data_IF_502897082761
#
_entry.id   IF_502897082761
#
_cell.length_a   1.000
_cell.length_b   1.000
_cell.length_c   1.000
_cell.angle_alpha   90.00
_cell.angle_beta   90.00
_cell.angle_gamma   90.00
#
_symmetry.space_group_name_H-M   'P 1'
#
loop_
_entity.id
_entity.type
_entity.pdbx_description
1 polymer ?
#
# COMPACT_ATOMS: atom_id res chain seq x y z
N UNK A 1 -22.93 9.52 5.10
CA UNK A 1 -21.90 9.40 6.07
C UNK A 1 -22.34 9.53 7.71
N UNK A 2 -22.68 8.30 7.99
CA UNK A 2 -22.94 7.80 9.46
C UNK A 2 -22.17 7.57 9.71
N UNK A 3 -21.36 9.09 11.09
CA UNK A 3 -19.92 8.27 11.73
C UNK A 3 -20.41 7.71 13.08
N UNK A 4 -21.55 7.16 13.31
CA UNK A 4 -22.19 6.55 14.21
C UNK A 4 -22.26 5.08 14.57
N UNK A 5 -21.88 4.56 13.47
CA UNK A 5 -21.62 2.50 13.74
C UNK A 5 -20.87 2.82 15.06
N UNK A 6 -21.88 1.54 15.98
CA UNK A 6 -21.15 0.86 17.27
C UNK A 6 -20.25 0.71 17.54
N UNK A 7 -19.61 0.66 16.46
CA UNK A 7 -17.87 -0.03 16.59
C UNK A 7 -17.00 1.63 16.77
N UNK A 8 -17.24 2.59 16.09
CA UNK A 8 -17.08 3.81 16.53
C UNK A 8 -17.17 4.45 18.23
N UNK A 9 -18.10 4.53 18.28
CA UNK A 9 -18.85 4.73 19.87
C UNK A 9 -18.39 3.85 20.61
N UNK A 10 -18.06 2.92 20.36
CA UNK A 10 -17.06 1.39 21.24
C UNK A 10 -15.26 1.90 21.53
N UNK A 11 -14.70 2.60 20.63
CA UNK A 11 -13.96 3.00 20.25
C UNK A 11 -13.64 4.68 20.77
N UNK A 12 -14.68 5.28 20.84
CA UNK A 12 -14.58 6.48 21.37
C UNK A 12 -14.23 6.29 23.19
N UNK A 13 -15.24 5.31 23.57
CA UNK A 13 -15.35 5.08 24.40
C UNK A 13 -14.06 4.74 25.20
N UNK A 14 -13.38 3.62 23.97
CA UNK A 14 -11.92 3.24 25.16
C UNK A 14 -10.95 3.74 24.56
N UNK A 15 -10.90 5.05 23.76
CA UNK A 15 -9.78 5.91 23.65
C UNK A 15 -10.11 7.56 23.83
N UNK A 16 -11.06 7.70 24.17
CA UNK A 16 -11.83 8.92 24.38
C UNK A 16 -10.56 10.04 24.90
N UNK A 17 -9.59 9.41 26.28
CA UNK A 17 -8.89 10.32 26.82
C UNK A 17 -7.47 10.44 25.76
N UNK A 18 -7.03 10.17 24.90
CA UNK A 18 -6.03 10.14 23.73
C UNK A 18 -6.60 10.79 22.18
N UNK A 19 -7.74 10.54 22.01
CA UNK A 19 -8.15 10.25 20.66
C UNK A 19 -8.26 11.67 19.96
N UNK A 20 -8.27 13.22 21.16
CA UNK A 20 -8.32 14.57 20.68
C UNK A 20 -7.09 15.19 21.01
N UNK A 21 -5.87 14.51 21.79
CA UNK A 21 -5.22 15.06 21.91
C UNK A 21 -3.84 14.83 20.37
N UNK A 22 -3.05 16.31 20.51
CA UNK A 22 -2.10 16.13 19.32
C UNK A 22 -1.13 14.55 19.14
N UNK A 23 -0.80 14.26 18.13
CA UNK A 23 -0.04 12.75 17.64
C UNK A 23 1.21 13.19 18.45
N UNK A 24 1.93 12.32 19.27
CA UNK A 24 3.43 12.61 19.86
C UNK A 24 4.39 12.48 19.12
N UNK A 25 5.45 13.27 19.47
CA UNK A 25 6.67 13.39 18.46
C UNK A 25 7.18 12.30 18.11
N UNK A 26 8.11 11.85 17.12
CA UNK A 26 8.70 10.55 16.99
C UNK A 26 9.76 10.43 17.85
N UNK A 27 10.27 8.93 18.15
CA UNK A 27 11.40 8.52 18.96
C UNK A 27 12.58 9.47 18.36
N UNK A 28 13.72 9.76 18.42
CA UNK A 28 14.97 10.33 17.88
C UNK A 28 15.26 8.70 16.84
N UNK A 29 15.53 7.66 17.66
CA UNK A 29 15.47 6.32 16.83
C UNK A 29 15.17 6.36 15.34
N UNK A 30 13.40 6.47 15.60
CA UNK A 30 12.46 6.48 14.57
C UNK A 30 11.75 7.25 14.11
N UNK A 31 12.67 8.62 13.44
CA UNK A 31 11.95 9.71 12.97
C UNK A 31 11.10 9.66 11.68
N UNK A 32 10.35 10.59 11.51
CA UNK A 32 9.45 10.80 10.38
C UNK A 32 10.03 10.59 9.36
N UNK A 33 9.30 9.42 8.65
CA UNK A 33 10.22 9.94 6.83
C UNK A 33 9.75 11.32 6.42
N UNK A 34 11.05 12.13 5.56
CA UNK A 34 10.65 13.50 5.20
C UNK A 34 9.90 13.32 3.11
N UNK A 35 8.66 13.96 3.87
CA UNK A 35 7.31 13.97 2.22
C UNK A 35 8.09 13.77 1.26
N UNK A 36 9.29 14.24 0.89
CA UNK A 36 10.27 14.00 0.08
C UNK A 36 10.30 12.56 -0.68
N UNK A 37 11.19 11.97 0.38
CA UNK A 37 11.08 10.43 0.44
C UNK A 37 10.19 9.55 -0.26
N UNK A 38 8.99 10.09 0.84
CA UNK A 38 7.56 9.55 0.83
C UNK A 38 7.09 9.66 -0.86
N UNK A 39 7.35 10.61 -1.22
CA UNK A 39 6.76 11.08 -2.85
C UNK A 39 7.46 10.19 -3.58
N UNK A 40 8.52 9.54 -3.28
CA UNK A 40 9.40 8.58 -4.44
C UNK A 40 8.83 7.17 -4.59
N UNK A 41 7.85 6.60 -3.40
CA UNK A 41 7.10 5.43 -3.38
C UNK A 41 6.30 5.69 -4.12
N UNK A 42 5.49 6.80 -5.16
CA UNK A 42 5.41 6.55 -6.40
C UNK A 42 5.32 6.93 -7.78
N UNK A 43 6.79 7.40 -7.99
CA UNK A 43 7.70 7.64 -8.61
C UNK A 43 7.97 6.34 -10.02
N UNK A 44 7.88 4.99 -9.37
CA UNK A 44 7.89 3.90 -10.29
C UNK A 44 6.44 3.66 -10.96
N UNK A 45 5.83 4.29 -10.72
CA UNK A 45 4.42 4.38 -11.94
C UNK A 45 4.14 5.74 -12.64
N UNK A 46 5.32 6.65 -12.45
CA UNK A 46 4.66 7.99 -12.71
C UNK A 46 4.98 8.51 -14.52
N UNK A 47 5.46 7.24 -15.22
CA UNK A 47 5.54 7.47 -16.52
C UNK A 47 3.82 6.79 -16.52
N UNK A 48 3.23 5.74 -16.23
CA UNK A 48 1.57 5.74 -16.35
C UNK A 48 0.71 7.08 -16.18
N UNK A 49 0.78 7.58 -15.68
CA UNK A 49 0.01 8.71 -15.88
C UNK A 49 -0.59 9.36 -17.57
N UNK A 50 -1.67 8.99 -17.71
CA UNK A 50 -1.92 9.59 -18.99
C UNK A 50 -2.40 8.32 -20.08
N UNK A 51 -2.17 7.53 -19.21
CA UNK A 51 -2.70 5.99 -20.23
C UNK A 51 -3.86 4.80 -19.51
N UNK A 52 -4.87 5.94 -19.12
CA UNK A 52 -5.77 5.62 -17.74
C UNK A 52 -6.54 4.48 -18.75
N UNK A 53 -6.94 4.76 -19.93
CA UNK A 53 -7.69 3.69 -20.43
C UNK A 53 -7.41 2.47 -20.98
N UNK A 54 -6.18 2.48 -21.34
CA UNK A 54 -5.12 1.13 -21.90
C UNK A 54 -4.79 0.54 -20.18
N UNK A 55 -4.89 1.17 -19.29
CA UNK A 55 -4.45 0.41 -18.05
C UNK A 55 -6.15 -0.18 -17.45
N UNK A 56 -6.72 0.73 -17.83
CA UNK A 56 -7.96 0.03 -17.22
C UNK A 56 -8.56 -0.92 -17.99
N UNK A 57 -8.24 -1.52 -19.17
CA UNK A 57 -8.57 -2.60 -20.13
C UNK A 57 -7.69 -3.46 -19.69
N UNK A 58 -6.25 -3.51 -19.67
CA UNK A 58 -5.25 -4.51 -19.08
C UNK A 58 -5.80 -4.79 -17.29
N UNK A 59 -6.10 -3.96 -16.74
CA UNK A 59 -6.56 -4.30 -15.31
C UNK A 59 -7.83 -5.54 -15.09
N UNK A 60 -8.65 -5.19 -16.06
CA UNK A 60 -10.00 -6.07 -16.53
C UNK A 60 -9.60 -7.48 -16.79
N UNK A 61 -8.58 -7.38 -18.12
CA UNK A 61 -7.87 -8.40 -18.40
C UNK A 61 -7.12 -9.49 -17.44
N UNK A 62 -6.35 -8.77 -16.42
CA UNK A 62 -5.36 -9.52 -15.29
C UNK A 62 -6.21 -10.10 -14.15
N UNK A 63 -7.77 -9.13 -14.07
CA UNK A 63 -8.27 -9.32 -12.98
C UNK A 63 -8.62 -11.12 -13.27
N UNK A 64 -9.41 -10.84 -14.60
CA UNK A 64 -10.22 -12.76 -15.22
C UNK A 64 -8.73 -13.51 -15.08
N UNK A 65 -7.43 -13.77 -15.49
CA UNK A 65 -6.78 -14.10 -15.41
C UNK A 65 -6.12 -14.47 -14.03
N UNK A 66 -6.21 -13.38 -12.69
CA UNK A 66 -5.56 -14.37 -11.52
C UNK A 66 -6.99 -15.14 -10.97
N UNK A 67 -8.51 -14.87 -11.64
CA UNK A 67 -9.29 -15.78 -10.95
C UNK A 67 -8.97 -16.98 -11.50
N UNK A 68 -8.65 -17.54 -12.58
CA UNK A 68 -8.14 -18.36 -13.35
C UNK A 68 -7.58 -19.47 -12.13
N UNK A 69 -8.43 -20.72 -11.83
CA UNK A 69 -8.06 -21.92 -10.94
C UNK A 69 -6.45 -22.24 -10.91
N UNK A 70 -6.04 -22.16 -9.51
CA UNK A 70 -4.86 -22.30 -9.21
C UNK A 70 -4.27 -24.01 -10.19
N UNK A 71 -3.08 -24.07 -11.03
CA UNK A 71 -3.10 -25.10 -11.63
C UNK A 71 -1.98 -24.69 -12.74
N UNK A 72 -1.27 -23.74 -13.01
CA UNK A 72 0.06 -24.06 -13.70
C UNK A 72 1.26 -23.77 -12.89
N UNK A 73 2.21 -24.64 -13.12
CA UNK A 73 3.60 -24.30 -12.40
C UNK A 73 3.88 -22.96 -13.16
N UNK A 74 4.32 -22.34 -12.16
CA UNK A 74 5.30 -21.33 -13.20
C UNK A 74 6.41 -21.99 -12.62
N UNK A 75 7.86 -22.51 -13.93
CA UNK A 75 8.89 -22.81 -13.54
C UNK A 75 9.44 -21.67 -13.51
N UNK A 76 9.84 -20.81 -12.58
CA UNK A 76 10.88 -19.76 -12.61
C UNK A 76 12.27 -20.17 -12.90
N UNK A 77 12.98 -20.11 -13.78
CA UNK A 77 14.16 -20.31 -14.20
C UNK A 77 14.92 -19.63 -12.88
N UNK A 78 16.30 -20.26 -12.08
CA UNK A 78 16.73 -20.39 -11.87
C UNK A 78 17.41 -18.74 -11.66
N UNK A 79 17.60 -17.91 -12.38
CA UNK A 79 18.62 -16.72 -12.81
C UNK A 79 17.83 -15.57 -12.77
N UNK A 80 17.12 -15.57 -12.28
CA UNK A 80 16.18 -14.15 -11.42
C UNK A 80 16.95 -13.89 -9.66
N UNK A 81 17.67 -14.55 -9.18
CA UNK A 81 18.72 -14.85 -8.36
C UNK A 81 19.28 -13.74 -8.39
N UNK A 82 19.88 -12.65 -8.81
CA UNK A 82 20.70 -11.52 -8.78
C UNK A 82 20.31 -10.60 -8.14
N UNK A 83 20.56 -9.69 -7.38
CA UNK A 83 21.09 -8.29 -6.57
C UNK A 83 20.41 -8.30 -5.66
N UNK A 84 19.81 -8.65 -4.21
CA UNK A 84 19.93 -8.49 -2.84
C UNK A 84 20.92 -8.63 -2.32
N UNK A 85 21.35 -7.28 -3.11
CA UNK A 85 22.80 -6.37 -2.33
C UNK A 85 23.49 -6.73 -0.93
N UNK A 86 24.24 -7.59 -0.39
CA UNK A 86 24.74 -7.22 1.16
C UNK A 86 25.54 -5.72 1.05
N UNK A 87 25.59 -5.14 1.70
CA UNK A 87 25.97 -4.38 1.92
C UNK A 87 25.98 -3.43 3.47
#
# INVERSE_FOLDING_TARGET
MSQNTPESRAAWGKYGDILTLERPAPPARHPRMPAASRAKLFSPFAALRGFDDELSAESAQHRLRVEAPAGAERDLSPEEECGILSG
#
